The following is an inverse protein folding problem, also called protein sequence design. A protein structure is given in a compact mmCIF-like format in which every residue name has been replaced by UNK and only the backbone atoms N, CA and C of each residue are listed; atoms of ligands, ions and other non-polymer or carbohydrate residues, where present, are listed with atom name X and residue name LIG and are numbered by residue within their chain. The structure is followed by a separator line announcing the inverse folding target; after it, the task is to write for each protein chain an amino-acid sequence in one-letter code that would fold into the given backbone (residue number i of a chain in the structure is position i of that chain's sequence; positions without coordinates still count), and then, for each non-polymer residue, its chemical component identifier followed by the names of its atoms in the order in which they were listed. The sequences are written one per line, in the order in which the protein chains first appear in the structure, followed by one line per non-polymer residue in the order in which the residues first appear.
data_IF_682444387542
#
_entry.id   IF_682444387542
#
_cell.length_a   1.000
_cell.length_b   1.000
_cell.length_c   1.000
_cell.angle_alpha   90.00
_cell.angle_beta   90.00
_cell.angle_gamma   90.00
#
_symmetry.space_group_name_H-M   'P 1'
#
loop_
_entity.id
_entity.type
_entity.pdbx_description
1 polymer ?
#
# COMPACT_ATOMS: atom_id res chain seq x y z
N UNK A 1 -16.58 -67.71 60.54
CA UNK A 1 -19.03 -67.74 60.66
C UNK A 1 -19.33 -68.39 59.56
N UNK A 2 -19.71 -69.62 59.50
CA UNK A 2 -20.42 -70.40 58.10
C UNK A 2 -21.64 -69.52 57.53
N UNK A 3 -22.06 -70.26 56.44
CA UNK A 3 -23.58 -70.29 55.52
C UNK A 3 -23.41 -69.23 54.54
N UNK A 4 -24.04 -69.19 53.70
CA UNK A 4 -24.37 -70.48 52.52
C UNK A 4 -24.39 -70.30 51.02
N UNK A 5 -24.00 -71.35 50.62
CA UNK A 5 -24.65 -71.67 49.14
C UNK A 5 -26.16 -72.40 49.16
N UNK A 6 -26.40 -72.39 47.61
CA UNK A 6 -26.09 -72.66 46.26
C UNK A 6 -26.56 -72.38 45.20
N UNK A 7 -26.25 -72.29 43.90
CA UNK A 7 -26.79 -72.36 42.45
C UNK A 7 -27.87 -71.88 41.76
N UNK A 8 -28.01 -71.40 40.63
CA UNK A 8 -28.67 -72.45 39.29
C UNK A 8 -28.56 -71.62 37.97
N UNK A 9 -27.43 -73.09 37.14
CA UNK A 9 -27.44 -73.08 35.84
C UNK A 9 -26.74 -71.97 34.56
N UNK A 10 -26.07 -72.64 34.04
CA UNK A 10 -25.14 -72.54 32.50
C UNK A 10 -26.26 -72.01 31.15
N UNK A 11 -25.57 -71.46 30.28
CA UNK A 11 -24.20 -72.04 29.50
C UNK A 11 -23.45 -71.15 29.10
N UNK A 12 -22.04 -71.83 28.31
CA UNK A 12 -21.18 -71.44 27.68
C UNK A 12 -21.74 -70.76 26.41
N UNK A 13 -21.06 -69.80 26.31
CA UNK A 13 -21.02 -69.10 24.92
C UNK A 13 -19.54 -68.24 24.91
N UNK A 14 -18.61 -68.05 23.76
CA UNK A 14 -17.42 -67.79 23.36
C UNK A 14 -18.21 -66.27 22.32
N UNK A 15 -17.30 -65.12 22.70
CA UNK A 15 -17.53 -64.29 21.82
C UNK A 15 -16.04 -63.81 21.89
N UNK A 16 -15.54 -63.96 20.05
CA UNK A 16 -14.55 -63.69 19.60
C UNK A 16 -14.32 -61.51 19.40
N UNK A 17 -13.82 -61.17 19.70
CA UNK A 17 -13.56 -59.96 19.85
C UNK A 17 -13.95 -59.75 18.67
N UNK A 18 -14.49 -58.90 17.47
CA UNK A 18 -13.42 -58.88 16.16
C UNK A 18 -12.88 -57.28 16.20
N UNK A 19 -11.41 -57.20 16.56
CA UNK A 19 -11.03 -55.48 16.35
C UNK A 19 -10.77 -55.13 14.99
N UNK A 20 -11.89 -54.26 14.64
CA UNK A 20 -11.74 -53.14 13.31
C UNK A 20 -10.39 -52.77 13.41
N UNK A 21 -8.81 -53.30 12.62
CA UNK A 21 -7.90 -52.65 11.76
C UNK A 21 -8.34 -52.13 10.90
N UNK A 22 -7.85 -50.97 10.64
CA UNK A 22 -8.33 -50.75 8.91
C UNK A 22 -7.04 -51.38 8.17
N UNK A 23 -6.55 -52.16 7.39
CA UNK A 23 -5.50 -52.93 6.57
C UNK A 23 -5.24 -51.78 5.78
N UNK A 24 -3.86 -50.92 5.85
CA UNK A 24 -3.46 -49.88 5.37
C UNK A 24 -2.52 -51.00 4.45
N UNK A 25 -3.01 -50.43 2.96
CA UNK A 25 -2.36 -51.73 2.25
C UNK A 25 -1.45 -50.69 1.62
N UNK A 26 -0.24 -51.35 0.57
CA UNK A 26 0.55 -50.49 0.47
C UNK A 26 -0.20 -49.26 -0.87
N UNK A 27 -0.81 -50.63 -1.67
CA UNK A 27 -1.16 -49.23 -2.46
C UNK A 27 -2.11 -48.79 -1.72
N UNK A 28 -2.45 -47.98 -1.12
CA UNK A 28 -2.85 -46.82 -0.53
C UNK A 28 -2.10 -45.77 0.50
N UNK A 29 -1.43 -46.53 0.66
CA UNK A 29 0.06 -45.67 1.44
C UNK A 29 0.59 -45.00 0.16
N UNK A 30 0.82 -45.61 -0.52
CA UNK A 30 1.43 -45.21 -2.35
C UNK A 30 0.23 -44.14 -2.36
N UNK A 31 -0.90 -44.16 -2.59
CA UNK A 31 -1.80 -42.58 -3.28
C UNK A 31 -1.79 -42.00 -2.07
N UNK A 32 -1.56 -42.22 -0.87
CA UNK A 32 -1.63 -40.68 0.08
C UNK A 32 -0.56 -40.14 -0.17
N UNK A 33 0.92 -41.07 -0.29
CA UNK A 33 2.09 -40.41 -0.58
C UNK A 33 1.91 -39.50 -1.87
N UNK A 34 1.37 -40.28 -2.81
CA UNK A 34 1.31 -39.30 -4.33
C UNK A 34 0.19 -38.15 -3.94
N UNK A 35 -0.93 -38.40 -3.32
CA UNK A 35 -1.68 -37.00 -3.04
C UNK A 35 -0.67 -35.86 -2.56
N UNK A 36 0.32 -36.84 -1.45
CA UNK A 36 0.75 -35.48 -0.64
C UNK A 36 1.67 -35.18 -1.43
N UNK A 37 2.51 -35.81 -2.29
CA UNK A 37 3.75 -35.26 -2.39
C UNK A 37 2.81 -34.33 -4.04
N UNK A 38 1.99 -34.34 -4.67
CA UNK A 38 1.46 -33.58 -5.93
C UNK A 38 1.11 -32.35 -4.87
N UNK A 39 0.69 -31.94 -3.69
CA UNK A 39 0.40 -30.90 -2.86
C UNK A 39 2.19 -29.91 -2.88
N UNK A 40 3.33 -30.96 -2.30
CA UNK A 40 4.13 -30.27 -2.57
C UNK A 40 4.47 -29.37 -3.96
N UNK A 41 4.40 -29.77 -5.31
CA UNK A 41 5.05 -29.30 -6.30
C UNK A 41 4.22 -28.13 -6.79
N UNK A 42 2.96 -28.02 -6.15
CA UNK A 42 2.24 -26.54 -6.67
C UNK A 42 2.83 -24.90 -5.61
N UNK A 43 3.20 -24.49 -5.95
CA UNK A 43 3.30 -22.93 -5.37
C UNK A 43 2.26 -22.45 -4.72
N UNK A 44 1.66 -22.41 -3.48
CA UNK A 44 0.60 -21.72 -2.77
C UNK A 44 -0.06 -23.12 -2.26
N UNK A 45 -0.01 -24.48 -2.69
CA UNK A 45 -0.37 -25.58 -1.19
C UNK A 45 -0.57 -25.30 -0.13
N UNK A 46 0.39 -24.09 0.68
CA UNK A 46 0.04 -23.95 1.80
C UNK A 46 0.44 -22.49 1.95
N UNK A 47 -0.17 -22.13 1.23
CA UNK A 47 -0.68 -20.57 1.23
C UNK A 47 -1.53 -20.14 2.43
N UNK A 48 -0.78 -19.82 3.87
CA UNK A 48 -2.22 -19.56 5.11
C UNK A 48 -2.85 -18.37 4.29
N UNK A 49 -4.22 -18.42 4.19
CA UNK A 49 -5.09 -16.97 3.64
C UNK A 49 -4.72 -15.89 4.30
N UNK A 50 -3.64 -14.86 3.37
CA UNK A 50 -3.18 -13.63 3.88
C UNK A 50 -4.33 -13.05 4.32
N UNK A 51 -4.43 -12.11 5.39
CA UNK A 51 -5.36 -11.25 5.76
C UNK A 51 -5.46 -10.36 4.90
N UNK A 52 -6.44 -10.18 3.96
CA UNK A 52 -6.90 -8.73 3.68
C UNK A 52 -7.08 -7.64 4.12
N UNK A 53 -6.06 -6.66 3.41
CA UNK A 53 -5.79 -5.10 4.22
C UNK A 53 -7.52 -4.51 4.26
N UNK A 54 -8.01 -4.19 5.08
CA UNK A 54 -8.65 -3.57 4.96
C UNK A 54 -9.61 -2.00 4.18
N UNK A 55 -10.17 -2.22 3.67
CA UNK A 55 -10.56 -0.86 3.04
C UNK A 55 -11.02 0.24 4.01
N UNK A 56 -10.74 1.27 3.75
CA UNK A 56 -11.20 2.70 5.15
C UNK A 56 -10.77 3.50 3.90
N UNK A 57 -12.03 4.81 4.42
CA UNK A 57 -12.29 5.90 3.63
C UNK A 57 -10.66 6.67 3.51
N UNK A 58 -10.62 7.29 2.70
CA UNK A 58 -9.47 8.40 2.35
C UNK A 58 -9.41 9.13 3.18
N UNK A 59 -10.46 9.67 3.88
CA UNK A 59 -10.79 10.78 4.66
C UNK A 59 -10.53 12.68 3.73
N UNK A 60 -11.04 13.24 5.05
CA UNK A 60 -10.93 14.71 4.21
C UNK A 60 -9.74 15.87 3.51
N UNK A 61 -8.50 14.53 4.04
CA UNK A 61 -7.20 15.94 4.10
C UNK A 61 -6.28 15.24 2.88
N UNK A 62 -6.37 14.51 1.64
CA UNK A 62 -5.84 13.86 0.89
C UNK A 62 -5.57 15.15 -0.10
N UNK A 63 -4.36 15.85 -0.50
CA UNK A 63 -4.21 16.60 -1.70
C UNK A 63 -4.68 16.49 -2.96
N UNK A 64 -6.03 17.55 -3.31
CA UNK A 64 -6.64 17.77 -3.99
C UNK A 64 -6.14 17.82 -5.52
N UNK A 65 -6.32 17.61 -6.69
CA UNK A 65 -5.33 17.34 -8.45
C UNK A 65 -4.98 18.90 -8.18
N UNK A 66 -5.91 19.64 -7.78
CA UNK A 66 -5.04 20.91 -8.23
C UNK A 66 -4.06 21.17 -6.89
N UNK A 67 -4.08 20.74 -5.82
CA UNK A 67 -2.72 21.29 -5.44
C UNK A 67 -2.27 19.48 -4.36
N UNK A 68 -1.66 18.95 -5.71
CA UNK A 68 -0.58 17.82 -4.95
C UNK A 68 0.31 18.62 -4.69
N UNK A 69 1.36 18.36 -3.38
CA UNK A 69 1.94 18.61 -3.40
C UNK A 69 3.44 18.60 -4.17
N UNK A 70 4.34 19.19 -4.69
CA UNK A 70 5.35 19.31 -6.05
C UNK A 70 6.62 18.86 -5.22
N UNK A 71 7.01 18.53 -4.56
CA UNK A 71 8.11 17.39 -3.10
C UNK A 71 6.76 16.60 -3.08
N UNK A 72 7.15 15.36 -3.06
CA UNK A 72 5.93 14.22 -2.86
C UNK A 72 6.86 12.59 -2.85
N UNK A 73 8.27 13.02 -2.72
CA UNK A 73 9.06 11.62 -3.11
C UNK A 73 8.48 10.86 -1.04
N UNK A 74 9.67 9.95 -1.40
CA UNK A 74 9.34 9.08 0.25
C UNK A 74 10.39 9.96 1.23
N UNK A 75 10.86 10.68 1.02
CA UNK A 75 11.38 11.48 1.98
C UNK A 75 10.56 12.73 2.67
N UNK A 76 9.55 12.53 3.44
CA UNK A 76 8.67 13.76 4.24
C UNK A 76 9.63 14.47 4.76
N UNK A 77 10.42 14.27 5.41
CA UNK A 77 11.17 14.75 6.53
C UNK A 77 12.38 16.35 5.96
N UNK A 78 12.41 15.70 4.46
CA UNK A 78 13.38 16.77 3.87
C UNK A 78 12.51 17.66 2.38
N UNK A 79 12.31 18.92 2.68
CA UNK A 79 11.50 19.11 1.62
C UNK A 79 12.89 19.78 0.68
N UNK A 80 12.71 19.54 -0.67
CA UNK A 80 13.61 19.72 -1.54
C UNK A 80 15.24 19.52 -1.17
N UNK A 81 16.30 20.72 -1.58
CA UNK A 81 17.73 20.97 -1.11
C UNK A 81 17.47 21.42 0.14
N UNK A 82 16.30 21.74 1.04
CA UNK A 82 16.53 22.34 2.10
C UNK A 82 17.20 21.73 3.12
N UNK A 83 18.19 22.63 3.98
CA UNK A 83 19.33 21.92 5.20
C UNK A 83 18.47 21.56 6.43
N UNK A 84 17.09 22.25 6.77
CA UNK A 84 15.83 22.24 7.39
C UNK A 84 15.38 20.97 7.55
N UNK A 85 15.79 20.36 8.74
CA UNK A 85 14.39 18.97 8.64
C UNK A 85 13.02 19.47 9.18
N UNK A 86 11.92 18.16 9.23
CA UNK A 86 10.82 18.44 10.09
C UNK A 86 11.31 18.08 10.83
N UNK A 87 10.50 18.80 12.06
CA UNK A 87 9.88 18.35 13.54
C UNK A 87 9.52 17.25 14.19
N UNK A 88 9.77 16.26 14.67
CA UNK A 88 9.20 14.97 15.20
C UNK A 88 10.54 13.89 15.33
N UNK A 89 10.06 12.67 15.40
CA UNK A 89 10.58 11.91 15.82
C UNK A 89 10.76 11.14 14.42
N UNK A 90 11.42 10.89 13.94
CA UNK A 90 11.81 10.36 12.38
C UNK A 90 11.13 9.23 12.95
N UNK A 91 10.82 8.65 11.75
CA UNK A 91 10.10 7.47 11.29
C UNK A 91 10.22 6.70 9.95
N UNK A 92 10.52 5.11 9.88
CA UNK A 92 10.73 4.74 8.60
C UNK A 92 9.32 3.33 9.20
N UNK A 93 8.73 3.80 7.75
CA UNK A 93 7.53 2.96 7.33
C UNK A 93 7.69 2.09 6.21
N UNK A 94 8.27 0.82 6.03
CA UNK A 94 8.69 -0.07 5.07
C UNK A 94 7.44 -1.41 5.21
N UNK A 95 7.68 -1.77 4.01
CA UNK A 95 6.98 -2.82 3.55
C UNK A 95 6.62 -3.37 2.54
N UNK A 96 5.71 -4.21 1.58
CA UNK A 96 5.20 -4.74 0.76
C UNK A 96 4.20 -4.54 0.07
N UNK A 97 3.90 -4.28 -1.14
CA UNK A 97 2.31 -4.56 -1.42
C UNK A 97 2.44 -6.48 -2.72
N UNK A 98 1.37 -6.79 -1.66
CA UNK A 98 0.70 -8.37 -2.35
C UNK A 98 -0.49 -8.32 -2.63
N UNK A 99 -0.17 -8.95 -3.91
CA UNK A 99 -1.30 -9.49 -3.93
C UNK A 99 -2.31 -10.66 -2.86
N UNK A 100 -3.41 -11.50 -3.36
CA UNK A 100 -4.20 -12.27 -2.95
C UNK A 100 -3.54 -13.62 -2.75
N UNK A 101 -2.33 -13.73 -3.36
CA UNK A 101 -2.23 -14.89 -2.81
C UNK A 101 -0.81 -15.09 -2.65
N UNK A 102 -0.27 -13.68 -2.03
CA UNK A 102 1.05 -13.30 -1.30
C UNK A 102 2.18 -13.19 -2.11
N UNK A 103 2.07 -12.94 -3.27
CA UNK A 103 3.06 -12.25 -4.57
C UNK A 103 3.49 -11.01 -4.79
N UNK A 104 4.62 -10.76 -4.53
CA UNK A 104 5.04 -8.79 -4.48
C UNK A 104 4.92 -8.82 -5.93
N UNK A 105 3.93 -7.61 -5.80
CA UNK A 105 3.20 -6.10 -6.59
C UNK A 105 4.33 -5.13 -7.34
N UNK A 106 4.68 -5.05 -8.32
CA UNK A 106 5.66 -4.64 -9.33
C UNK A 106 4.84 -3.61 -9.31
N UNK A 107 5.44 -2.19 -9.51
CA UNK A 107 4.92 -0.75 -10.16
C UNK A 107 3.65 -0.44 -9.75
N UNK A 108 2.97 -1.00 -8.40
CA UNK A 108 1.93 -0.27 -7.56
C UNK A 108 2.20 1.19 -7.40
N UNK A 109 1.91 2.21 -7.01
CA UNK A 109 1.61 3.40 -6.55
C UNK A 109 1.12 3.21 -5.74
N UNK A 110 2.27 3.51 -4.21
CA UNK A 110 1.84 3.55 -2.61
C UNK A 110 2.10 5.22 -2.29
N UNK A 111 0.97 5.53 -1.72
CA UNK A 111 0.79 7.14 -1.54
C UNK A 111 0.26 7.42 -0.08
N UNK A 112 1.20 8.24 0.47
CA UNK A 112 1.58 8.31 2.00
C UNK A 112 0.29 9.59 2.31
N UNK A 113 -0.48 9.92 3.35
CA UNK A 113 -0.88 11.31 3.81
C UNK A 113 -1.37 11.36 5.09
N UNK A 114 -0.58 12.37 5.82
CA UNK A 114 -0.12 12.32 7.49
C UNK A 114 -0.25 13.75 8.00
N UNK A 115 -0.70 13.70 9.34
CA UNK A 115 -0.13 15.26 9.97
C UNK A 115 1.14 15.21 10.30
N UNK A 116 1.26 16.23 10.58
CA UNK A 116 3.02 16.45 11.38
C UNK A 116 2.89 16.19 12.48
N UNK A 117 3.73 16.19 13.67
CA UNK A 117 4.28 15.88 14.81
C UNK A 117 3.32 17.03 15.93
N UNK A 118 2.52 18.14 15.50
CA UNK A 118 1.46 18.78 15.96
C UNK A 118 -0.05 18.44 15.64
N UNK A 119 -0.20 17.36 14.86
CA UNK A 119 -1.36 16.89 14.31
C UNK A 119 -2.25 18.00 13.22
N UNK A 120 -1.60 18.47 12.42
CA UNK A 120 -1.73 19.62 11.43
C UNK A 120 -1.52 18.60 10.33
N UNK A 121 -2.38 18.57 9.13
CA UNK A 121 -2.45 18.19 7.94
C UNK A 121 -2.07 19.35 7.37
N UNK A 122 -1.28 18.94 6.03
CA UNK A 122 -1.08 20.03 4.94
C UNK A 122 -2.08 21.09 4.23
N UNK A 123 -3.14 19.78 4.34
CA UNK A 123 -4.85 20.84 3.93
C UNK A 123 -5.51 20.85 4.78
N UNK A 124 -6.32 22.05 5.00
CA UNK A 124 -7.99 21.50 5.57
C UNK A 124 -9.18 20.63 4.38
N UNK A 125 -9.87 20.75 5.01
CA UNK A 125 -11.02 20.04 4.98
C UNK A 125 -11.91 20.33 3.42
N UNK A 126 -11.70 21.75 3.24
CA UNK A 126 -11.56 22.27 2.29
C UNK A 126 -10.39 22.62 1.16
N UNK A 127 -9.55 21.82 1.64
CA UNK A 127 -7.98 22.07 0.05
C UNK A 127 -7.17 23.19 0.32
N UNK A 128 -7.56 24.17 1.43
CA UNK A 128 -6.59 25.20 1.58
C UNK A 128 -5.22 24.51 2.56
N UNK A 129 -4.41 24.88 2.20
CA UNK A 129 -3.23 24.97 2.86
C UNK A 129 -2.89 25.27 4.39
N UNK A 130 -2.98 24.32 5.07
CA UNK A 130 -2.40 25.15 6.26
C UNK A 130 -1.31 25.94 7.28
N UNK A 131 -1.44 26.92 7.64
CA UNK A 131 -0.28 27.79 7.77
C UNK A 131 0.00 26.94 8.84
N UNK A 132 -0.51 26.33 9.79
CA UNK A 132 -0.26 25.63 11.31
C UNK A 132 0.94 24.78 11.25
N UNK A 133 1.10 24.34 10.02
CA UNK A 133 1.92 22.70 9.86
C UNK A 133 3.33 23.21 9.57
N UNK A 134 4.12 22.58 10.30
CA UNK A 134 5.52 22.49 10.18
C UNK A 134 6.08 22.95 8.73
N UNK A 135 6.60 24.24 8.31
CA UNK A 135 6.92 24.68 6.87
C UNK A 135 8.01 23.72 6.65
N UNK A 136 8.58 22.46 7.00
CA UNK A 136 9.86 22.03 6.46
C UNK A 136 9.15 20.25 6.45
N UNK A 137 8.23 20.19 7.00
CA UNK A 137 7.28 18.83 6.50
C UNK A 137 6.53 18.49 5.65
N UNK A 138 6.40 17.46 4.68
CA UNK A 138 6.03 17.36 3.44
C UNK A 138 4.26 17.03 3.41
N UNK A 139 4.53 16.42 4.47
CA UNK A 139 2.71 15.59 4.67
C UNK A 139 2.13 14.80 3.67
N UNK A 140 2.80 14.79 2.54
CA UNK A 140 2.18 13.79 1.65
C UNK A 140 3.59 13.12 1.08
N UNK A 141 3.45 12.11 0.44
CA UNK A 141 4.77 11.42 -0.25
C UNK A 141 4.21 10.00 -1.57
N UNK A 142 4.98 9.86 -2.17
CA UNK A 142 4.29 8.47 -3.65
C UNK A 142 5.80 7.57 -3.22
N UNK A 143 5.81 6.13 -3.72
CA UNK A 143 6.65 5.11 -3.84
C UNK A 143 6.16 4.59 -4.55
N UNK A 144 7.09 4.29 -5.45
CA UNK A 144 6.50 3.20 -6.64
C UNK A 144 7.57 2.13 -6.59
N UNK A 145 6.96 0.80 -6.41
CA UNK A 145 7.21 -0.23 -6.22
C UNK A 145 8.14 -0.81 -7.05
N UNK A 146 9.31 -1.65 -6.78
CA UNK A 146 10.27 -2.37 -7.58
C UNK A 146 9.64 -4.06 -7.80
N UNK A 147 10.31 -4.32 -8.33
CA UNK A 147 10.25 -6.45 -8.88
C UNK A 147 9.80 -6.83 -7.06
N UNK A 148 10.78 -6.52 -5.74
CA UNK A 148 10.45 -6.74 -4.47
C UNK A 148 8.68 -6.64 -4.06
N UNK A 149 8.20 -5.71 -4.66
CA UNK A 149 7.15 -5.15 -4.66
C UNK A 149 7.31 -4.06 -2.93
N UNK A 150 8.51 -3.85 -2.76
CA UNK A 150 8.85 -3.24 -1.75
C UNK A 150 8.76 -1.59 -1.65
N UNK A 151 8.51 -1.06 -0.69
CA UNK A 151 8.41 0.83 -0.43
C UNK A 151 8.82 1.20 0.72
N UNK A 152 9.11 2.18 1.08
CA UNK A 152 9.86 2.84 2.27
C UNK A 152 9.93 4.26 1.96
N UNK A 153 8.94 4.31 3.47
CA UNK A 153 8.79 6.17 3.58
C UNK A 153 9.59 6.33 4.75
N UNK A 154 10.46 7.72 4.70
CA UNK A 154 10.87 8.16 5.91
C UNK A 154 10.35 9.69 6.08
N UNK A 155 9.72 9.16 7.07
CA UNK A 155 9.18 10.32 7.52
C UNK A 155 8.66 10.88 8.71
N UNK A 156 7.98 11.23 9.82
CA UNK A 156 7.91 11.39 11.12
C UNK A 156 6.48 10.93 11.71
N UNK A 157 6.43 10.35 13.32
CA UNK A 157 5.52 9.85 13.80
C UNK A 157 4.44 11.16 14.13
N UNK A 158 3.23 11.51 13.13
CA UNK A 158 2.48 12.32 13.44
C UNK A 158 1.56 12.36 14.84
N UNK A 159 1.17 13.63 15.12
CA UNK A 159 1.06 13.89 16.46
C UNK A 159 -0.44 13.74 16.06
N UNK A 160 -1.35 13.83 17.89
CA UNK A 160 -2.66 13.80 17.76
C UNK A 160 -3.58 15.00 17.14
N UNK A 161 -4.49 14.43 16.56
CA UNK A 161 -5.67 15.32 15.67
C UNK A 161 -6.64 15.03 16.42
N UNK A 162 -8.16 16.22 16.61
CA UNK A 162 -8.55 16.51 17.12
C UNK A 162 -9.68 14.48 16.61
N UNK A 163 -10.29 14.13 17.48
CA UNK A 163 -11.34 13.02 16.94
C UNK A 163 -11.01 11.93 16.36
N UNK A 164 -9.72 11.71 16.29
CA UNK A 164 -9.38 10.26 15.95
C UNK A 164 -7.86 9.91 16.28
N UNK A 165 -7.64 8.79 16.48
CA UNK A 165 -6.56 8.35 16.90
C UNK A 165 -5.21 8.63 16.03
N UNK A 166 -4.46 8.43 16.36
CA UNK A 166 -2.81 8.64 15.60
C UNK A 166 -2.77 7.69 14.71
N UNK A 167 -3.05 8.28 13.15
CA UNK A 167 -2.78 7.22 12.14
C UNK A 167 -2.25 7.50 10.78
N UNK A 168 -1.41 6.72 9.98
CA UNK A 168 -0.98 7.20 8.38
C UNK A 168 -1.89 6.67 7.84
N UNK A 169 -2.53 7.42 6.90
CA UNK A 169 -3.65 7.18 5.29
C UNK A 169 -2.51 6.31 4.30
N UNK A 170 -2.86 5.74 3.65
CA UNK A 170 -2.26 4.75 2.76
C UNK A 170 -3.68 4.72 1.21
N UNK A 171 -2.71 4.99 0.34
CA UNK A 171 -3.49 4.96 -1.14
C UNK A 171 -2.51 4.07 -2.19
N UNK A 172 -2.94 3.39 -2.92
CA UNK A 172 -2.57 2.21 -3.01
C UNK A 172 -3.14 1.86 -4.79
N UNK A 173 -2.30 2.43 -5.88
CA UNK A 173 -3.13 2.47 -6.98
C UNK A 173 -2.00 1.01 -7.52
N UNK A 174 -3.08 -0.05 -7.68
CA UNK A 174 -1.68 -1.23 -8.29
C UNK A 174 -1.80 -0.81 -9.91
N UNK A 175 -1.05 -1.88 -10.66
CA UNK A 175 -0.61 -1.76 -11.73
C UNK A 175 -1.51 -1.98 -12.94
N UNK A 176 -1.86 -0.92 -13.65
CA UNK A 176 -2.63 -0.87 -14.86
C UNK A 176 -4.06 -0.83 -14.14
N UNK A 177 -4.07 0.17 -12.99
CA UNK A 177 -5.89 0.47 -12.66
C UNK A 177 -5.57 1.98 -12.25
N UNK A 178 -6.41 2.60 -13.28
CA UNK A 178 -7.39 3.95 -12.36
C UNK A 178 -7.43 4.22 -10.93
N UNK A 179 -7.78 3.33 -10.33
CA UNK A 179 -8.25 2.82 -8.90
C UNK A 179 -7.53 2.87 -7.94
N UNK A 180 -7.39 3.85 -6.76
CA UNK A 180 -7.05 3.60 -5.66
C UNK A 180 -7.53 2.60 -4.59
N UNK A 181 -7.22 2.36 -3.71
CA UNK A 181 -7.81 1.90 -2.61
C UNK A 181 -6.88 2.24 -1.28
N UNK A 182 -7.59 2.76 -1.05
CA UNK A 182 -7.09 4.03 0.75
C UNK A 182 -8.13 2.76 1.76
N UNK A 183 -6.63 2.81 3.05
CA UNK A 183 -6.91 2.47 3.75
C UNK A 183 -5.68 3.12 4.98
N UNK A 184 -6.02 2.73 6.45
CA UNK A 184 -5.42 3.51 7.57
C UNK A 184 -4.68 2.58 8.34
N UNK A 185 -3.43 2.81 8.73
CA UNK A 185 -2.60 2.48 10.07
C UNK A 185 -2.77 3.12 10.80
N UNK A 186 -2.93 2.57 12.11
CA UNK A 186 -2.62 2.80 13.40
C UNK A 186 -1.61 2.46 14.64
N UNK A 187 -1.65 2.34 15.41
CA UNK A 187 -0.81 1.88 16.52
C UNK A 187 -1.13 2.30 17.96
N UNK A 188 -1.05 0.73 18.74
CA UNK A 188 -1.66 0.98 20.02
C UNK A 188 -0.17 1.75 20.93
N UNK A 189 -0.33 2.86 21.30
CA UNK A 189 0.23 3.78 22.35
C UNK A 189 -0.74 4.86 22.98
N UNK A 190 -0.29 4.89 24.32
CA UNK A 190 -1.07 5.16 25.61
C UNK A 190 -0.35 7.02 24.53
N UNK A 191 -1.74 7.94 23.86
CA UNK A 191 -1.60 9.72 23.91
C UNK A 191 -2.35 10.18 24.58
N UNK A 192 -1.01 11.19 24.93
CA UNK A 192 -1.14 12.35 26.00
C UNK A 192 -1.56 13.46 25.06
N UNK A 193 -3.19 14.26 25.88
CA UNK A 193 -3.15 15.84 24.78
C UNK A 193 -2.03 16.84 25.85
N UNK A 194 -2.09 18.09 25.26
CA UNK A 194 -1.23 18.89 25.12
C UNK A 194 -1.33 19.15 26.91
N UNK A 195 -2.12 18.75 27.50
CA UNK A 195 -2.33 18.69 29.10
C UNK A 195 -1.82 17.98 29.77
N UNK A 196 -1.39 16.79 29.12
CA UNK A 196 -0.44 15.26 29.79
C UNK A 196 -1.67 14.80 29.90
N UNK A 197 -2.99 14.43 29.63
CA UNK A 197 -4.28 13.64 29.80
C UNK A 197 -3.61 12.49 28.83
N UNK A 198 -4.17 11.35 29.09
CA UNK A 198 -4.49 10.45 28.33
C UNK A 198 -5.90 10.89 27.47
N UNK A 199 -5.16 10.76 26.08
CA UNK A 199 -6.15 11.19 25.00
C UNK A 199 -7.40 10.21 24.63
N UNK A 200 -8.62 10.78 24.38
CA UNK A 200 -9.78 10.04 24.74
C UNK A 200 -9.75 8.99 23.48
N UNK A 201 -8.82 9.47 22.43
CA UNK A 201 -9.16 8.73 21.09
C UNK A 201 -7.61 7.77 21.06
N UNK A 202 -7.91 6.58 20.81
CA UNK A 202 -6.72 5.49 20.71
C UNK A 202 -6.66 4.83 19.77
N UNK A 203 -6.13 3.59 19.06
CA UNK A 203 -6.94 2.83 17.96
C UNK A 203 -7.62 1.80 18.50
N UNK A 204 -7.87 1.82 19.57
CA UNK A 204 -9.07 0.45 20.21
C UNK A 204 -10.41 1.12 20.48
N UNK A 205 -10.31 3.07 20.74
CA UNK A 205 -11.37 3.38 20.99
C UNK A 205 -11.71 4.33 19.56
N UNK A 206 -11.07 4.54 18.78
CA UNK A 206 -11.23 5.01 17.88
C UNK A 206 -12.44 4.91 16.68
N UNK A 207 -13.59 5.58 16.65
CA UNK A 207 -14.73 5.01 16.13
C UNK A 207 -14.54 3.97 14.16
N UNK A 208 -13.72 4.35 13.89
CA UNK A 208 -12.92 4.19 12.29
C UNK A 208 -12.52 2.88 12.63
N UNK A 209 -11.37 2.43 13.32
CA UNK A 209 -10.22 1.56 13.78
C UNK A 209 -11.09 0.37 14.52
N UNK A 210 -12.56 0.80 15.57
CA UNK A 210 -13.51 -0.25 16.09
C UNK A 210 -14.91 -0.31 15.20
N UNK A 211 -14.93 -0.11 14.16
CA UNK A 211 -15.88 -0.15 13.81
C UNK A 211 -15.58 -1.26 12.20
N UNK A 212 -14.19 -1.43 11.95
CA UNK A 212 -13.66 -3.06 11.67
C UNK A 212 -13.86 -4.08 12.64
N UNK A 213 -14.90 -5.28 12.25
CA UNK A 213 -15.06 -6.24 13.17
C UNK A 213 -14.73 -7.33 13.02
N UNK A 214 -13.78 -7.69 11.99
CA UNK A 214 -12.61 -8.48 11.86
C UNK A 214 -11.06 -8.37 12.28
N UNK A 215 -11.66 -8.65 13.55
CA UNK A 215 -10.25 -8.79 14.12
C UNK A 215 -8.93 -9.39 13.49
N UNK A 216 -8.62 -9.87 12.56
CA UNK A 216 -7.34 -10.09 11.94
C UNK A 216 -7.64 -9.00 10.92
N UNK A 217 -8.16 -8.10 10.30
CA UNK A 217 -8.32 -7.01 9.49
C UNK A 217 -7.67 -6.10 9.99
N UNK A 218 -8.22 -5.90 11.37
CA UNK A 218 -8.02 -4.69 12.11
C UNK A 218 -6.62 -4.76 12.88
N UNK A 219 -6.10 -5.70 12.90
CA UNK A 219 -4.70 -6.18 13.91
C UNK A 219 -3.61 -5.80 11.87
N UNK A 220 -3.87 -6.25 11.17
CA UNK A 220 -2.54 -5.94 10.09
C UNK A 220 -2.63 -4.60 9.62
N UNK A 221 -3.41 -3.60 10.31
CA UNK A 221 -3.72 -2.03 10.08
C UNK A 221 -2.93 -1.30 11.07
N UNK A 222 -2.75 -2.05 12.67
CA UNK A 222 -1.98 -1.70 13.84
C UNK A 222 0.01 -2.19 13.78
N UNK A 223 0.60 -0.78 13.25
CA UNK A 223 1.68 -0.96 13.36
C UNK A 223 2.44 -1.37 14.94
N UNK A 224 3.33 -1.31 14.67
CA UNK A 224 4.14 -1.72 15.74
C UNK A 224 5.58 -1.24 15.33
N UNK A 225 5.94 0.15 16.34
CA UNK A 225 6.66 1.13 15.77
C UNK A 225 7.88 0.36 17.01
N UNK A 226 8.88 -0.05 16.90
CA UNK A 226 10.59 -0.10 17.37
C UNK A 226 11.58 0.62 17.42
N UNK A 227 12.45 1.53 18.29
CA UNK A 227 13.34 1.91 17.93
C UNK A 227 14.39 1.40 17.12
N UNK A 228 15.24 2.22 15.89
CA UNK A 228 16.01 2.00 14.91
C UNK A 228 17.31 1.41 15.80
N UNK A 229 17.97 0.26 15.80
CA UNK A 229 18.93 -0.54 16.46
C UNK A 229 19.81 0.88 15.65
N UNK A 230 21.20 1.83 17.26
CA UNK A 230 21.87 2.20 17.07
C UNK A 230 21.71 3.50 16.69
N UNK A 231 20.21 4.33 16.48
CA UNK A 231 19.94 5.44 16.65
C UNK A 231 20.51 6.28 17.82
N UNK A 232 20.73 7.32 17.47
CA UNK A 232 21.20 7.88 18.49
C UNK A 232 19.99 9.40 18.64
N UNK A 233 19.36 9.41 17.70
CA UNK A 233 18.38 10.71 17.48
C UNK A 233 16.76 9.98 17.71
N UNK A 234 16.47 8.59 18.18
CA UNK A 234 16.08 7.98 18.94
C UNK A 234 14.36 7.77 17.29
N UNK A 235 14.99 7.75 16.16
CA UNK A 235 14.27 7.17 15.24
C UNK A 235 13.90 5.98 15.38
N UNK A 236 12.91 5.99 14.89
CA UNK A 236 11.49 4.65 15.12
C UNK A 236 11.09 4.11 13.59
N UNK A 237 10.64 2.69 13.77
CA UNK A 237 10.63 2.02 12.20
C UNK A 237 9.09 1.29 12.98
N UNK A 238 8.60 1.17 11.49
CA UNK A 238 7.84 -0.15 11.73
C UNK A 238 7.99 -0.50 10.15
N UNK A 239 6.78 -2.21 10.73
CA UNK A 239 6.83 -2.85 8.99
C UNK A 239 5.24 -3.21 8.94
N UNK A 240 4.97 -2.81 7.39
CA UNK A 240 3.20 -3.15 6.98
C UNK A 240 3.41 -3.56 5.76
N UNK A 241 3.03 -4.59 5.81
CA UNK A 241 2.60 -5.04 4.04
C UNK A 241 1.19 -4.97 3.78
N UNK A 242 0.72 -4.50 2.85
CA UNK A 242 -0.07 -4.68 2.19
C UNK A 242 -0.54 -5.79 1.43
N UNK A 243 -2.43 -6.25 1.72
CA UNK A 243 -2.83 -7.33 0.82
C UNK A 243 -4.07 -7.09 0.14
N UNK A 244 -4.05 -7.26 -1.05
CA UNK A 244 -5.13 -7.12 -1.68
C UNK A 244 -6.43 -7.53 -1.80
N UNK A 245 -7.19 -6.43 -1.08
CA UNK A 245 -8.85 -7.00 -1.04
C UNK A 245 -9.67 -7.53 -2.01
N UNK A 246 -9.68 -7.23 -3.63
CA UNK A 246 -10.42 -7.76 -4.44
C UNK A 246 -10.31 -7.14 -5.96
N UNK A 247 -10.01 -7.56 -7.38
CA UNK A 247 -10.11 -6.61 -8.52
C UNK A 247 -11.13 -5.48 -8.79
N UNK A 248 -10.68 -4.56 -9.43
CA UNK A 248 -11.46 -3.21 -9.94
C UNK A 248 -12.57 -3.21 -9.48
N UNK A 249 -13.66 -1.99 -9.06
CA UNK A 249 -14.61 -1.56 -9.30
C UNK A 249 -14.42 -0.19 -10.43
N UNK A 250 -15.26 0.49 -10.97
CA UNK A 250 -14.68 2.14 -11.06
C UNK A 250 -15.50 3.12 -10.21
N UNK A 251 -14.30 3.91 -9.55
CA UNK A 251 -15.13 5.36 -8.90
C UNK A 251 -15.34 6.23 -10.05
N UNK A 252 -16.30 7.15 -10.39
CA UNK A 252 -15.73 8.79 -11.21
C UNK A 252 -15.00 9.42 -9.86
N UNK A 253 -13.53 9.11 -10.69
CA UNK A 253 -12.57 10.47 -9.89
C UNK A 253 -13.30 11.41 -11.24
N UNK A 254 -13.01 12.89 -10.70
CA UNK A 254 -13.22 13.95 -11.03
C UNK A 254 -11.45 14.79 -11.48
N UNK A 255 -11.21 14.32 -12.29
CA UNK A 255 -10.69 15.61 -13.16
C UNK A 255 -9.11 15.29 -12.73
N UNK A 256 -8.22 15.61 -13.31
CA UNK A 256 -6.49 14.97 -13.55
C UNK A 256 -5.55 15.33 -12.43
N UNK A 257 -5.27 14.30 -11.29
CA UNK A 257 -4.47 15.02 -10.48
C UNK A 257 -3.53 13.85 -10.00
N UNK A 258 -3.94 12.80 -10.14
CA UNK A 258 -3.22 11.25 -10.39
C UNK A 258 -1.83 11.61 -11.36
N UNK A 259 -1.05 11.32 -11.12
CA UNK A 259 0.06 10.76 -11.94
C UNK A 259 0.20 9.55 -12.43
N UNK A 260 -1.09 8.99 -12.70
CA UNK A 260 -1.73 7.84 -12.98
C UNK A 260 -2.95 8.55 -14.22
N UNK A 261 -2.47 8.66 -15.35
CA UNK A 261 -3.00 9.55 -16.42
C UNK A 261 -3.82 8.21 -17.77
N UNK A 262 -5.28 8.68 -18.15
CA UNK A 262 -5.50 7.78 -18.78
C UNK A 262 -4.95 8.46 -20.38
N UNK A 263 -4.76 7.78 -20.58
CA UNK A 263 -4.61 8.25 -22.49
C UNK A 263 -5.81 7.85 -23.25
N UNK A 264 -6.05 9.75 -24.15
CA UNK A 264 -7.16 9.57 -25.02
C UNK A 264 -6.34 8.81 -26.51
N UNK A 265 -7.08 8.26 -27.02
CA UNK A 265 -6.52 7.39 -28.01
C UNK A 265 -6.80 8.48 -29.33
N UNK A 266 -5.90 8.55 -30.12
CA UNK A 266 -6.30 9.44 -31.31
C UNK A 266 -6.73 8.95 -32.74
N UNK A 267 -6.95 9.25 -33.56
CA UNK A 267 -7.16 9.01 -34.84
C UNK A 267 -6.00 8.14 -35.35
N UNK A 268 -4.24 8.68 -35.53
CA UNK A 268 -3.45 7.97 -35.91
C UNK A 268 -3.07 6.93 -35.04
N UNK A 269 -3.77 6.71 -34.20
CA UNK A 269 -3.41 5.50 -33.34
C UNK A 269 -2.73 5.63 -32.31
N UNK A 270 -2.26 6.91 -32.18
CA UNK A 270 -1.22 7.19 -30.77
C UNK A 270 -2.32 8.08 -29.76
N UNK A 271 -1.79 8.16 -28.44
CA UNK A 271 -2.08 8.22 -27.23
C UNK A 271 -1.73 9.99 -26.82
N UNK A 272 -2.88 10.55 -26.43
CA UNK A 272 -2.47 11.75 -25.69
C UNK A 272 -2.70 11.85 -24.36
N UNK A 273 -1.41 12.26 -23.83
CA UNK A 273 -1.67 11.91 -21.84
C UNK A 273 -1.54 13.71 -21.82
N UNK A 274 -2.86 13.84 -20.94
CA UNK A 274 -2.89 15.39 -20.46
C UNK A 274 -2.91 15.59 -18.97
N UNK A 275 -1.49 16.50 -18.57
CA UNK A 275 -2.01 16.62 -17.24
C UNK A 275 -1.16 17.85 -16.87
N UNK A 276 -1.13 18.70 -15.56
CA UNK A 276 -0.73 20.02 -15.38
C UNK A 276 0.73 20.06 -14.89
N UNK A 277 1.46 21.01 -15.67
CA UNK A 277 3.21 20.84 -15.36
C UNK A 277 2.88 22.33 -14.88
N UNK A 278 4.26 22.57 -14.54
CA UNK A 278 5.29 23.38 -13.75
C UNK A 278 6.46 23.77 -14.57
N UNK A 279 6.57 24.65 -14.73
CA UNK A 279 7.41 25.91 -15.16
C UNK A 279 8.97 25.92 -14.32
N UNK A 280 10.45 24.83 -15.51
CA UNK A 280 10.80 24.55 -14.99
C UNK A 280 11.40 23.06 -14.59
N UNK A 281 9.85 22.44 -14.23
CA UNK A 281 9.68 21.00 -14.00
C UNK A 281 9.83 20.03 -15.11
N UNK A 282 10.60 18.70 -14.68
CA UNK A 282 11.06 17.73 -15.99
C UNK A 282 10.26 16.60 -15.79
N UNK A 283 9.88 16.12 -16.67
CA UNK A 283 8.73 14.67 -16.46
C UNK A 283 8.86 13.84 -17.91
N UNK A 284 8.48 12.87 -17.12
CA UNK A 284 9.03 11.60 -17.74
C UNK A 284 7.32 10.41 -17.83
N UNK A 285 7.52 9.75 -19.23
CA UNK A 285 6.43 9.06 -19.07
C UNK A 285 6.54 7.37 -19.09
N UNK A 286 6.08 7.17 -18.16
CA UNK A 286 6.42 5.65 -18.21
C UNK A 286 5.14 4.41 -18.29
N UNK A 287 4.82 3.36 -19.29
CA UNK A 287 3.94 2.62 -19.40
C UNK A 287 4.52 1.21 -19.05
N UNK A 288 3.25 0.51 -19.28
CA UNK A 288 3.12 -0.92 -18.96
C UNK A 288 3.72 -1.91 -20.42
N UNK A 289 4.80 -2.19 -20.76
CA UNK A 289 5.14 -2.62 -21.89
C UNK A 289 4.95 -4.30 -21.84
N UNK A 290 3.84 -5.03 -22.80
CA UNK A 290 3.51 -6.13 -22.32
C UNK A 290 3.03 -6.71 -21.82
N UNK A 291 2.22 -8.02 -21.32
CA UNK A 291 1.89 -8.87 -20.35
C UNK A 291 2.84 -10.02 -19.89
N UNK A 292 3.80 -9.71 -20.42
CA UNK A 292 5.27 -10.77 -20.40
C UNK A 292 6.60 -10.22 -19.96
N UNK A 293 6.71 -8.36 -19.68
CA UNK A 293 6.83 -7.58 -19.42
C UNK A 293 6.78 -6.83 -18.35
N UNK A 294 6.54 -7.48 -16.76
CA UNK A 294 5.39 -6.72 -15.77
C UNK A 294 6.47 -5.07 -15.30
N UNK A 295 6.79 -4.47 -16.44
CA UNK A 295 8.04 -3.14 -15.80
C UNK A 295 7.40 -2.30 -16.63
N UNK A 296 7.31 -1.54 -15.44
CA UNK A 296 7.49 0.32 -16.24
C UNK A 296 8.64 0.76 -16.85
N UNK A 297 8.64 0.76 -18.13
CA UNK A 297 9.20 1.49 -19.31
C UNK A 297 9.55 2.73 -19.74
N UNK A 298 10.05 3.65 -19.10
CA UNK A 298 10.07 4.82 -19.69
C UNK A 298 9.98 4.85 -21.39
N UNK A 299 8.67 5.75 -21.40
CA UNK A 299 7.80 5.47 -22.88
C UNK A 299 8.71 6.99 -23.51
N UNK A 300 9.13 6.79 -24.70
CA UNK A 300 9.20 7.90 -25.78
C UNK A 300 7.54 8.59 -25.90
N UNK A 301 8.00 10.31 -26.45
CA UNK A 301 6.68 10.80 -25.94
C UNK A 301 7.02 11.96 -27.22
N UNK A 302 6.55 12.33 -27.82
CA UNK A 302 6.49 14.08 -28.40
C UNK A 302 5.43 14.99 -27.77
N UNK A 303 6.02 16.46 -28.27
CA UNK A 303 5.26 17.46 -27.39
C UNK A 303 4.17 17.89 -28.63
N UNK A 304 3.99 17.11 -29.76
CA UNK A 304 3.19 17.80 -30.47
C UNK A 304 2.87 16.27 -30.99
N UNK A 305 1.22 16.58 -31.57
CA UNK A 305 0.76 15.42 -32.32
C UNK A 305 1.16 14.95 -33.38
N UNK A 306 1.83 15.76 -34.44
CA UNK A 306 2.31 15.53 -35.45
C UNK A 306 3.80 15.05 -35.30
N UNK A 307 4.56 15.20 -34.10
CA UNK A 307 6.13 14.50 -34.30
C UNK A 307 6.37 13.41 -33.52
N UNK A 308 6.92 12.49 -34.13
CA UNK A 308 7.32 11.16 -34.04
C UNK A 308 7.57 11.62 -32.46
N UNK A 309 7.87 10.32 -31.47
CA UNK A 309 8.35 10.37 -30.29
C UNK A 309 9.74 10.34 -30.14
N UNK A 310 10.46 11.17 -29.96
CA UNK A 310 11.65 11.46 -29.74
C UNK A 310 12.54 11.61 -28.49
N UNK A 311 11.71 11.80 -27.54
CA UNK A 311 12.18 11.94 -25.95
C UNK A 311 11.66 11.45 -25.09
N UNK A 312 12.36 11.17 -23.85
CA UNK A 312 11.41 10.41 -23.09
C UNK A 312 11.54 10.91 -21.74
N UNK A 313 12.37 12.55 -21.76
CA UNK A 313 12.24 13.53 -20.73
C UNK A 313 11.90 15.11 -21.16
N UNK A 314 11.28 15.88 -20.51
CA UNK A 314 10.65 16.90 -21.11
C UNK A 314 10.60 18.18 -19.31
N UNK A 315 11.62 18.88 -19.53
CA UNK A 315 11.30 20.35 -18.80
C UNK A 315 10.70 21.15 -19.20
N UNK A 316 9.48 21.37 -18.79
CA UNK A 316 8.29 22.67 -18.98
C UNK A 316 8.62 23.97 -18.69
N UNK A 317 8.67 24.47 -19.71
CA UNK A 317 9.26 26.04 -20.06
C UNK A 317 7.75 26.89 -19.15
N UNK A 318 6.77 26.52 -19.00
CA UNK A 318 5.55 27.40 -18.57
C UNK A 318 4.65 26.30 -17.71
N UNK A 319 4.18 26.50 -16.38
CA UNK A 319 3.02 26.13 -16.14
C UNK A 319 1.82 26.40 -16.58
N UNK A 320 1.10 25.30 -16.56
CA UNK A 320 -0.27 25.43 -17.35
C UNK A 320 -0.60 23.73 -18.11
N UNK A 321 -1.72 23.48 -18.72
CA UNK A 321 -1.99 22.09 -18.99
C UNK A 321 -0.47 21.70 -20.45
N UNK A 322 0.44 20.32 -20.08
CA UNK A 322 0.90 19.75 -20.76
C UNK A 322 0.30 18.91 -21.70
N UNK A 323 0.31 18.46 -22.92
CA UNK A 323 -0.06 17.40 -23.48
C UNK A 323 1.24 16.48 -23.92
N UNK A 324 1.24 15.36 -23.79
CA UNK A 324 2.57 14.59 -24.42
C UNK A 324 1.88 13.33 -25.34
N UNK A 325 2.32 12.56 -26.05
CA UNK A 325 1.84 11.98 -27.01
C UNK A 325 2.91 10.64 -27.91
N UNK A 326 1.71 9.50 -27.22
CA UNK A 326 2.91 7.94 -27.11
C UNK A 326 2.44 7.18 -28.37
N UNK A 327 3.30 6.58 -28.49
CA UNK A 327 3.09 5.82 -29.63
C UNK A 327 3.02 4.41 -29.19
N UNK A 328 3.30 3.43 -28.00
CA UNK A 328 3.13 2.24 -27.90
C UNK A 328 1.36 2.35 -26.58
N UNK A 329 0.66 1.56 -26.88
CA UNK A 329 -0.43 1.38 -26.39
C UNK A 329 0.22 0.53 -24.96
N UNK A 330 -0.32 0.94 -23.91
CA UNK A 330 -0.37 0.42 -22.17
C UNK A 330 -1.18 -0.62 -22.59
N UNK A 331 -0.87 -1.61 -22.30
CA UNK A 331 -2.48 -2.74 -22.15
C UNK A 331 -3.14 -2.37 -21.82
N UNK A 332 -3.30 -1.59 -21.20
CA UNK A 332 -4.51 -1.00 -19.75
C UNK A 332 -4.88 0.15 -20.08
N UNK A 333 -4.39 0.99 -20.78
CA UNK A 333 -4.62 2.90 -21.30
C UNK A 333 -4.20 3.41 -20.45
N UNK A 334 -3.62 3.03 -19.33
CA UNK A 334 -3.03 3.89 -18.36
C UNK A 334 -1.49 4.17 -18.58
N UNK A 335 -0.57 5.63 -18.29
CA UNK A 335 0.49 6.57 -18.10
C UNK A 335 0.51 6.24 -16.64
N UNK A 336 1.66 6.44 -16.30
CA UNK A 336 2.51 7.13 -15.31
C UNK A 336 3.54 7.97 -15.67
N UNK A 337 3.43 9.43 -15.11
CA UNK A 337 3.82 10.99 -15.54
C UNK A 337 5.11 10.68 -14.19
N UNK A 338 6.13 10.52 -14.16
CA UNK A 338 7.04 10.98 -13.07
C UNK A 338 7.48 12.41 -13.43
N UNK A 339 7.89 13.07 -12.25
CA UNK A 339 8.29 14.23 -12.38
C UNK A 339 9.65 14.80 -11.69
N UNK A 340 10.15 15.44 -12.25
CA UNK A 340 11.71 16.16 -10.89
C UNK A 340 11.21 17.32 -10.97
N UNK A 341 11.96 18.35 -9.73
CA UNK A 341 12.07 19.52 -9.36
C UNK A 341 12.84 20.04 -10.03
N UNK A 342 13.26 21.55 -10.32
CA UNK A 342 14.50 22.11 -10.65
C UNK A 342 15.47 21.97 -9.63
N UNK A 343 16.59 21.34 -10.23
CA UNK A 343 17.53 20.90 -9.38
C UNK A 343 18.02 19.48 -9.08
N UNK A 344 16.95 19.06 -8.69
CA UNK A 344 16.76 17.41 -8.76
C UNK A 344 18.02 16.86 -9.39
N UNK A 345 18.96 16.01 -8.93
CA UNK A 345 19.80 15.10 -9.65
C UNK A 345 19.04 14.00 -10.23
N UNK A 346 20.36 13.68 -11.28
CA UNK A 346 19.79 12.69 -12.40
C UNK A 346 19.52 11.17 -12.21
N UNK A 347 19.29 10.68 -10.87
CA UNK A 347 18.75 9.80 -10.70
C UNK A 347 17.23 9.15 -11.20
N UNK A 348 16.81 7.72 -11.54
CA UNK A 348 15.89 7.17 -11.86
C UNK A 348 14.98 7.66 -10.08
N UNK A 349 13.55 8.20 -10.68
CA UNK A 349 12.86 8.24 -9.74
C UNK A 349 12.90 6.80 -9.10
#
# INVERSE_FOLDING_TARGET
MKTHLPVRRRPAGGHRAFGFYPRLTRRRLLQALVAASAGFSRPGFWAEALTLTPAVGQGPFYPLPQNIPLDKDNDLVKLNDSLTSATGIVTYVRGRVLDRSGHPVRGALVELWQADAAGQYLYSTQGVRNPAMDPNFAGFGQYLTGSTGEFLFRTIKPGLYPSRARHLHWGITLPGQTRRTTTQTGWREVALDAQGHRAPMQSENDGLFGSIQDRAQLDSILLQFSRVPGSSAGEEQAVWDYVSGFTPLEPSYPEPGGLVVRGERLANRRFRITFRAQAGYSYEVYGNPAMGALSWAALPFALNEASQPDRNLHTAGTTGRLDLYVQTPPERSFYFVAFRLPGANLGTP
#
